data_IF_323837337111
#
_entry.id   IF_323837337111
#
_cell.length_a   1.000
_cell.length_b   1.000
_cell.length_c   1.000
_cell.angle_alpha   90.00
_cell.angle_beta   90.00
_cell.angle_gamma   90.00
#
_symmetry.space_group_name_H-M   'P 1'
#
loop_
_entity.id
_entity.type
_entity.pdbx_description
1 polymer ?
#
# COMPACT_ATOMS: atom_id res chain seq x y z
N UNK A 1 -6.09 10.96 9.10
CA UNK A 1 -5.85 10.83 7.53
C UNK A 1 -6.74 12.09 7.39
N UNK A 2 -7.62 12.56 7.76
CA UNK A 2 -7.92 14.38 7.91
C UNK A 2 -7.10 15.17 7.92
N UNK A 3 -6.06 14.90 8.40
CA UNK A 3 -5.28 15.85 8.28
C UNK A 3 -4.20 16.17 6.96
N UNK A 4 -4.62 15.07 5.94
CA UNK A 4 -3.48 15.23 4.74
C UNK A 4 -2.10 15.03 4.78
N UNK A 5 -1.28 14.58 5.87
CA UNK A 5 -0.42 14.23 6.41
C UNK A 5 0.07 13.27 5.54
N UNK A 6 1.33 14.06 4.79
CA UNK A 6 2.37 12.08 3.73
C UNK A 6 2.28 10.99 4.83
N UNK A 7 2.56 10.05 4.12
CA UNK A 7 2.67 8.38 5.41
C UNK A 7 4.24 8.65 5.77
N UNK A 8 5.00 8.99 5.71
CA UNK A 8 6.57 9.75 5.89
C UNK A 8 6.18 10.53 7.04
N UNK A 9 5.34 11.62 7.47
CA UNK A 9 5.22 12.15 8.53
C UNK A 9 4.41 11.37 9.48
N UNK A 10 3.11 10.28 8.86
CA UNK A 10 2.91 9.50 9.79
C UNK A 10 3.80 9.11 10.40
N UNK A 11 4.70 8.02 9.55
CA UNK A 11 5.49 6.64 10.31
C UNK A 11 6.81 7.18 11.03
N UNK A 12 6.72 8.58 11.45
CA UNK A 12 7.34 8.88 12.20
C UNK A 12 6.89 9.19 13.77
N UNK A 13 5.82 9.68 13.63
CA UNK A 13 4.91 8.92 14.85
C UNK A 13 4.06 7.50 15.01
N UNK A 14 4.11 6.92 14.17
CA UNK A 14 4.42 5.48 14.83
C UNK A 14 5.26 4.76 15.06
N UNK A 15 6.82 5.20 14.84
CA UNK A 15 7.85 4.49 14.73
C UNK A 15 8.07 4.50 16.33
N UNK A 16 7.57 5.83 17.04
CA UNK A 16 7.45 6.31 18.47
C UNK A 16 6.85 4.70 19.43
N UNK A 17 6.40 4.32 18.45
CA UNK A 17 5.06 2.70 19.21
C UNK A 17 5.94 1.86 19.03
N UNK A 18 7.01 1.47 18.47
CA UNK A 18 7.50 0.69 18.39
C UNK A 18 8.89 -0.13 19.05
N UNK A 19 9.22 -1.58 19.46
CA UNK A 19 10.22 -1.46 19.69
C UNK A 19 11.48 -0.66 19.68
N UNK A 20 12.58 -0.66 20.38
CA UNK A 20 13.67 0.19 19.82
C UNK A 20 13.70 1.49 18.54
N UNK A 21 12.43 2.03 18.91
CA UNK A 21 11.95 2.82 18.15
C UNK A 21 13.59 4.17 16.89
N UNK A 22 14.22 4.10 18.06
CA UNK A 22 15.70 4.70 17.80
C UNK A 22 16.75 3.84 16.85
N UNK A 23 16.67 2.60 16.60
CA UNK A 23 17.49 1.30 16.53
C UNK A 23 17.78 1.39 14.78
N UNK A 24 18.92 1.92 14.71
CA UNK A 24 18.94 2.18 13.53
C UNK A 24 20.26 0.96 12.42
N UNK A 25 20.37 -0.06 11.48
CA UNK A 25 21.32 -0.48 11.49
C UNK A 25 22.11 0.09 10.06
N UNK A 26 23.31 0.58 10.18
CA UNK A 26 24.09 1.15 9.85
C UNK A 26 25.07 0.29 9.46
N UNK A 27 25.22 0.91 7.73
CA UNK A 27 26.61 0.46 7.29
C UNK A 27 27.98 1.09 7.75
N UNK A 28 29.08 0.66 8.46
CA UNK A 28 30.15 1.44 8.91
C UNK A 28 31.40 1.00 7.72
N UNK A 29 32.70 2.27 7.96
CA UNK A 29 33.07 2.20 6.40
C UNK A 29 34.54 1.05 7.51
N UNK A 30 34.49 -0.12 6.64
CA UNK A 30 35.94 -1.16 7.19
C UNK A 30 37.47 -0.24 6.81
N UNK A 31 38.43 -0.96 7.03
CA UNK A 31 39.71 -0.09 6.97
C UNK A 31 40.00 0.21 5.60
N UNK A 32 39.16 -0.27 4.53
CA UNK A 32 39.85 0.08 3.05
C UNK A 32 38.85 1.18 2.26
N UNK A 33 37.81 1.70 3.67
CA UNK A 33 36.93 2.57 3.09
C UNK A 33 35.32 1.65 2.39
N UNK A 34 35.74 0.63 2.19
CA UNK A 34 34.37 -0.03 2.00
C UNK A 34 33.27 0.16 3.09
N UNK A 35 31.75 0.51 2.58
CA UNK A 35 30.48 0.44 3.16
C UNK A 35 30.08 -1.03 3.73
N UNK A 36 30.77 -1.69 4.65
CA UNK A 36 30.44 -3.16 5.31
C UNK A 36 29.25 -3.51 6.14
N UNK A 37 28.03 -3.74 6.88
CA UNK A 37 27.36 -3.98 7.79
C UNK A 37 27.96 -3.88 9.04
N UNK A 38 27.17 -2.72 9.92
CA UNK A 38 27.98 -3.05 11.68
C UNK A 38 27.78 -4.05 11.94
N UNK A 39 28.07 -4.67 13.25
CA UNK A 39 28.00 -5.52 13.70
C UNK A 39 26.68 -5.51 14.33
N UNK A 40 25.83 -5.09 15.30
CA UNK A 40 24.34 -4.86 15.29
C UNK A 40 23.71 -5.45 13.90
N UNK A 41 23.85 -5.12 12.69
CA UNK A 41 23.51 -5.31 11.48
C UNK A 41 23.67 -6.67 10.73
N UNK A 42 24.98 -7.45 11.23
CA UNK A 42 25.43 -8.67 11.03
C UNK A 42 24.57 -10.22 11.93
N UNK A 43 24.48 -8.74 13.35
CA UNK A 43 24.21 -10.13 14.49
C UNK A 43 22.14 -10.25 14.53
N UNK A 44 21.45 -9.15 13.21
CA UNK A 44 20.50 -9.07 13.43
C UNK A 44 19.68 -10.27 12.81
N UNK A 45 18.99 -11.14 12.87
CA UNK A 45 18.47 -12.10 11.79
C UNK A 45 16.87 -12.17 11.82
N UNK A 46 15.98 -11.10 11.57
CA UNK A 46 14.56 -11.42 12.04
C UNK A 46 14.06 -12.29 11.30
N UNK A 47 14.47 -12.92 10.71
CA UNK A 47 13.37 -13.96 9.53
C UNK A 47 12.93 -12.86 8.12
N UNK A 48 12.19 -13.80 7.35
CA UNK A 48 11.43 -13.79 6.20
C UNK A 48 10.35 -12.73 6.90
N UNK A 49 10.27 -11.39 5.60
CA UNK A 49 9.00 -10.85 6.21
C UNK A 49 9.21 -9.48 7.20
N UNK A 50 9.83 -9.72 8.28
CA UNK A 50 10.38 -9.15 9.13
C UNK A 50 11.09 -7.64 8.68
N UNK A 51 10.28 -6.58 8.66
CA UNK A 51 11.69 -5.11 8.15
C UNK A 51 12.88 -5.03 9.59
N UNK A 52 14.29 -4.91 9.30
CA UNK A 52 15.05 -5.14 10.31
C UNK A 52 15.32 -3.26 11.29
N UNK A 53 14.10 -2.60 10.84
CA UNK A 53 14.44 -1.52 11.41
C UNK A 53 12.81 -1.35 11.68
N UNK A 54 12.75 0.04 13.07
CA UNK A 54 11.53 0.39 13.58
C UNK A 54 11.24 1.45 12.35
N UNK A 55 12.06 2.00 11.68
CA UNK A 55 11.82 3.21 10.42
C UNK A 55 11.16 3.03 9.69
N UNK A 56 11.54 1.59 8.84
CA UNK A 56 11.54 0.84 7.59
C UNK A 56 10.03 0.31 7.99
N UNK A 57 9.82 -0.71 8.89
CA UNK A 57 8.37 -1.25 9.33
C UNK A 57 7.44 -0.47 9.82
N UNK A 58 7.69 1.48 10.24
CA UNK A 58 6.45 2.42 10.85
C UNK A 58 6.17 2.72 9.44
N UNK A 59 7.52 3.17 7.91
CA UNK A 59 7.18 3.63 7.34
C UNK A 59 6.15 2.64 6.27
N UNK A 60 6.37 1.06 6.56
CA UNK A 60 5.71 -0.02 5.41
C UNK A 60 4.43 0.32 6.24
N UNK A 61 3.99 0.33 7.85
CA UNK A 61 2.71 -0.12 8.29
C UNK A 61 1.88 1.90 8.01
N UNK A 62 2.56 2.55 7.74
CA UNK A 62 2.24 4.12 7.33
C UNK A 62 1.54 3.94 5.69
N UNK A 63 2.24 3.79 5.03
CA UNK A 63 2.40 3.50 3.47
C UNK A 63 0.91 2.70 3.37
N UNK A 64 0.96 1.32 4.30
CA UNK A 64 -0.05 0.40 3.66
C UNK A 64 -1.42 1.00 4.32
N UNK A 65 -1.47 1.55 5.88
CA UNK A 65 -2.87 2.04 5.65
C UNK A 65 -3.16 3.08 5.43
N UNK A 66 -2.38 3.86 4.69
CA UNK A 66 -2.73 4.91 4.03
C UNK A 66 -3.59 4.74 2.76
N UNK A 67 -2.67 3.82 2.22
CA UNK A 67 -3.69 3.17 0.86
C UNK A 67 -5.33 2.19 1.19
N UNK A 68 -4.86 1.77 2.12
CA UNK A 68 -6.09 0.96 2.54
C UNK A 68 -7.57 1.97 3.05
N UNK A 69 -6.87 3.14 3.57
CA UNK A 69 -7.82 4.37 3.92
C UNK A 69 -8.67 4.81 2.22
N UNK A 70 -7.91 5.22 1.48
CA UNK A 70 -7.99 5.57 0.16
C UNK A 70 -8.71 4.72 -0.16
N UNK A 71 -8.27 3.34 -0.40
CA UNK A 71 -9.30 2.39 -1.21
C UNK A 71 -10.44 2.17 -0.18
N UNK A 72 -10.90 2.30 0.99
CA UNK A 72 -11.50 2.36 1.34
C UNK A 72 -13.05 3.38 1.27
N UNK A 73 -12.34 4.56 1.25
CA UNK A 73 -12.63 5.88 0.86
C UNK A 73 -13.86 5.51 -0.62
N UNK A 74 -12.66 5.16 -1.63
CA UNK A 74 -13.30 4.92 -3.02
C UNK A 74 -14.46 3.73 -3.10
N UNK A 75 -14.38 2.78 -2.40
CA UNK A 75 -15.21 1.49 -2.36
C UNK A 75 -16.61 2.43 -1.48
N UNK A 76 -17.06 3.11 -0.52
CA UNK A 76 -17.51 3.94 0.14
C UNK A 76 -18.41 4.86 -0.65
N UNK A 77 -17.43 5.71 -1.51
CA UNK A 77 -18.29 6.15 -2.79
C UNK A 77 -18.84 5.80 -3.38
N UNK A 78 -18.48 4.65 -4.16
CA UNK A 78 -18.98 3.86 -5.42
C UNK A 78 -19.89 2.80 -5.16
N UNK A 79 -19.99 2.46 -3.32
CA UNK A 79 -21.33 2.40 -3.31
C UNK A 79 -22.74 2.81 -3.49
N UNK A 80 -22.31 4.64 -2.92
CA UNK A 80 -23.40 5.37 -3.41
C UNK A 80 -23.52 5.53 -4.90
N UNK A 81 -22.99 5.15 -5.89
CA UNK A 81 -23.27 5.81 -6.94
C UNK A 81 -23.97 4.72 -7.97
N UNK A 82 -25.02 4.99 -8.32
CA UNK A 82 -25.61 3.74 -8.99
C UNK A 82 -24.98 3.48 -10.51
N UNK A 83 -25.08 4.16 -10.72
CA UNK A 83 -24.39 3.70 -11.84
C UNK A 83 -23.29 2.85 -11.98
N UNK A 84 -22.41 3.19 -10.99
CA UNK A 84 -21.23 1.68 -11.12
C UNK A 84 -21.67 0.36 -10.46
N UNK A 85 -20.93 -0.39 -11.55
CA UNK A 85 -22.02 -2.07 -11.49
C UNK A 85 -20.78 -2.56 -11.36
N UNK A 86 -19.29 -2.31 -11.26
CA UNK A 86 -18.24 -3.13 -10.41
C UNK A 86 -17.13 -2.38 -10.69
N UNK A 87 -15.76 -3.09 -10.09
CA UNK A 87 -14.34 -2.85 -10.08
C UNK A 87 -13.59 -3.39 -10.24
N UNK A 88 -12.47 -2.97 -11.24
CA UNK A 88 -11.85 -3.39 -12.02
C UNK A 88 -10.14 -3.10 -11.06
N UNK A 89 -9.64 -3.91 -11.00
CA UNK A 89 -8.34 -3.75 -10.29
C UNK A 89 -7.23 -4.52 -11.16
N UNK A 90 -6.05 -3.34 -11.15
CA UNK A 90 -5.10 -3.10 -12.67
C UNK A 90 -3.82 -3.14 -11.25
N UNK A 91 -2.70 -3.73 -11.65
CA UNK A 91 -1.91 -3.36 -11.64
C UNK A 91 -0.88 -1.48 -11.85
N UNK A 92 -0.49 -0.93 -11.00
CA UNK A 92 0.19 0.12 -11.11
C UNK A 92 0.87 0.63 -12.29
N UNK A 93 0.76 1.27 -13.57
CA UNK A 93 2.03 1.20 -14.03
C UNK A 93 3.62 1.29 -13.87
N UNK A 94 3.41 1.77 -12.74
CA UNK A 94 4.37 2.38 -11.71
C UNK A 94 5.63 1.43 -11.53
N UNK A 95 6.58 1.29 -12.58
CA UNK A 95 7.34 0.01 -12.53
C UNK A 95 8.31 -0.55 -11.30
N UNK A 96 7.59 -1.15 -10.81
CA UNK A 96 8.14 -2.07 -9.00
C UNK A 96 8.24 -3.57 -9.48
N UNK A 97 8.73 -4.11 -10.47
CA UNK A 97 8.88 -5.34 -11.17
C UNK A 97 7.68 -6.25 -11.07
N UNK A 98 8.13 -7.17 -11.28
CA UNK A 98 6.74 -8.36 -11.10
C UNK A 98 6.38 -8.59 -10.13
N UNK A 99 4.79 -8.48 -9.97
CA UNK A 99 4.10 -9.02 -8.30
C UNK A 99 3.46 -10.03 -8.72
N UNK A 100 3.23 -11.90 -8.37
CA UNK A 100 2.76 -12.91 -8.88
C UNK A 100 1.77 -13.00 -8.11
N UNK A 101 1.51 -12.48 -7.04
CA UNK A 101 0.42 -12.31 -6.02
C UNK A 101 -0.74 -11.46 -6.39
N UNK A 102 0.04 -9.98 -7.72
CA UNK A 102 -0.86 -8.79 -7.99
C UNK A 102 -1.74 -9.35 -9.17
N UNK A 103 -0.37 -10.29 -10.18
CA UNK A 103 -0.94 -10.89 -11.85
C UNK A 103 -2.14 -11.40 -11.40
N UNK A 104 -1.90 -12.53 -10.53
CA UNK A 104 -2.80 -13.73 -10.36
C UNK A 104 -4.16 -13.18 -10.04
N UNK A 105 -4.35 -11.64 -9.22
CA UNK A 105 -5.42 -11.52 -8.68
C UNK A 105 -6.16 -9.74 -9.57
N UNK A 106 -5.18 -9.74 -10.53
CA UNK A 106 -5.62 -8.64 -11.34
C UNK A 106 -6.97 -8.88 -12.14
N UNK A 107 -8.19 -7.94 -12.01
CA UNK A 107 -9.35 -8.12 -13.07
C UNK A 107 -10.56 -7.57 -12.65
N UNK A 108 -11.70 -8.06 -13.07
CA UNK A 108 -13.06 -7.66 -12.76
C UNK A 108 -14.05 -8.13 -11.22
N UNK A 109 -14.44 -7.13 -10.47
CA UNK A 109 -15.13 -7.64 -9.59
C UNK A 109 -16.01 -7.28 -9.02
N UNK A 110 -17.38 -7.79 -8.79
CA UNK A 110 -18.30 -7.07 -8.54
C UNK A 110 -18.13 -5.92 -7.50
N UNK A 111 -19.50 -4.86 -7.60
CA UNK A 111 -19.38 -3.51 -6.99
C UNK A 111 -18.98 -3.73 -5.08
N UNK A 112 -19.91 -4.67 -4.91
CA UNK A 112 -19.36 -4.74 -3.43
C UNK A 112 -18.55 -5.41 -2.79
N UNK A 113 -17.35 -5.81 -3.44
CA UNK A 113 -16.11 -6.02 -3.63
C UNK A 113 -15.28 -4.91 -2.90
N UNK A 114 -15.10 -5.34 -2.18
CA UNK A 114 -13.84 -4.21 -0.98
C UNK A 114 -12.55 -4.24 -1.10
N UNK A 115 -11.76 -3.80 -2.16
CA UNK A 115 -10.41 -4.16 -2.77
C UNK A 115 -9.07 -3.11 -1.76
N UNK A 116 -9.11 -3.79 -0.73
CA UNK A 116 -7.88 -3.21 0.45
C UNK A 116 -6.39 -2.91 0.47
N UNK A 117 -6.15 -3.83 -0.75
CA UNK A 117 -4.76 -4.16 -1.54
C UNK A 117 -4.63 -5.72 -1.10
N UNK A 118 -3.63 -6.60 -1.66
CA UNK A 118 -3.53 -7.90 -1.74
C UNK A 118 -2.34 -8.33 -0.34
N UNK A 119 -1.49 -6.91 -0.34
CA UNK A 119 0.16 -7.49 0.70
C UNK A 119 0.35 -5.94 0.75
N UNK A 120 1.39 -5.75 2.30
CA UNK A 120 1.86 -4.79 2.33
C UNK A 120 2.59 -4.10 1.04
N UNK A 121 2.49 -2.91 0.96
CA UNK A 121 3.35 -2.12 -0.37
C UNK A 121 2.31 -2.01 -1.63
N UNK A 122 1.33 -3.09 -1.31
CA UNK A 122 0.21 -3.43 -2.84
C UNK A 122 0.48 -1.87 -3.47
N UNK A 123 0.42 -1.51 -4.57
CA UNK A 123 0.87 -0.35 -5.63
C UNK A 123 -0.85 -0.78 -7.03
N UNK A 124 -1.53 -1.66 -6.71
CA UNK A 124 -2.71 -1.82 -7.60
C UNK A 124 -3.76 -1.00 -7.16
N UNK A 125 -3.94 -0.50 -8.10
CA UNK A 125 -5.53 0.60 -8.61
C UNK A 125 -6.53 -0.40 -8.57
N UNK A 126 -7.62 0.26 -7.87
CA UNK A 126 -8.91 0.26 -8.34
C UNK A 126 -9.95 1.11 -8.85
N UNK A 127 -10.53 0.90 -9.85
CA UNK A 127 -11.22 2.02 -11.16
C UNK A 127 -12.62 1.31 -10.96
N UNK A 128 -13.82 2.22 -10.63
CA UNK A 128 -15.12 1.77 -11.22
C UNK A 128 -15.51 1.49 -12.52
N UNK A 129 -16.13 -0.09 -12.61
CA UNK A 129 -16.42 0.04 -13.69
C UNK A 129 -18.21 0.73 -13.99
N UNK A 130 -18.13 1.47 -14.97
CA UNK A 130 -19.42 2.03 -15.11
C UNK A 130 -20.28 1.30 -15.93
N UNK A 131 -21.68 1.73 -16.12
CA UNK A 131 -22.66 0.98 -16.96
C UNK A 131 -22.61 1.39 -18.07
N UNK A 132 -23.44 0.72 -19.28
CA UNK A 132 -22.97 1.38 -20.63
C UNK A 132 -23.68 2.30 -20.82
N UNK A 133 -23.26 3.32 -21.64
CA UNK A 133 -23.89 4.30 -22.32
C UNK A 133 -25.38 4.38 -22.49
N UNK A 134 -26.25 3.54 -22.93
CA UNK A 134 -27.52 3.73 -23.24
C UNK A 134 -27.73 3.15 -21.77
N UNK A 135 -27.73 2.62 -21.43
CA UNK A 135 -28.44 2.15 -19.66
C UNK A 135 -28.36 3.09 -18.77
N UNK A 136 -27.06 4.11 -19.03
CA UNK A 136 -26.72 5.46 -18.15
C UNK A 136 -27.88 6.08 -18.46
N UNK A 137 -27.82 6.66 -19.61
CA UNK A 137 -28.85 7.62 -20.70
C UNK A 137 -30.33 7.14 -20.17
N UNK A 138 -30.81 5.71 -20.20
CA UNK A 138 -31.81 5.94 -19.45
C UNK A 138 -32.01 5.67 -17.85
N UNK A 139 -31.14 5.32 -17.31
CA UNK A 139 -31.33 5.91 -15.59
C UNK A 139 -30.64 7.53 -15.64
N UNK A 140 -30.74 8.48 -16.12
CA UNK A 140 -30.95 9.76 -16.11
C UNK A 140 -32.16 9.79 -16.35
N UNK A 141 -32.93 9.60 -17.25
CA UNK A 141 -34.46 9.86 -17.68
C UNK A 141 -35.69 9.13 -16.77
N UNK A 142 -34.57 8.54 -15.81
CA UNK A 142 -35.71 8.00 -14.63
C UNK A 142 -35.34 8.19 -13.00
#
# INVERSE_FOLDING_TARGET
LSSGRPAALISQDIRQLLNEPNRRFRRVRDANGNLVPSQPMKDYHPGQGIYRSSYKNALRLAATKTNEAFRTADYERWQNMDFVTGIEVERSPTNHGPCPVCDAKAGQYPKDFKFTGWHPFCICIATPIMMEHEEFAEWLLH
#
